data_IF_526483227254
#
_entry.id   IF_526483227254
#
_cell.length_a   1.000
_cell.length_b   1.000
_cell.length_c   1.000
_cell.angle_alpha   90.00
_cell.angle_beta   90.00
_cell.angle_gamma   90.00
#
_symmetry.space_group_name_H-M   'P 1'
#
loop_
_entity.id
_entity.type
_entity.pdbx_description
1 polymer ?
#
# COMPACT_ATOMS: atom_id res chain seq x y z
N UNK A 1 25.87 -20.58 41.98
CA UNK A 1 25.03 -20.12 40.87
C UNK A 1 24.13 -21.12 39.52
N UNK A 2 23.41 -21.91 40.22
CA UNK A 2 22.94 -23.55 39.79
C UNK A 2 22.18 -23.57 38.03
N UNK A 3 22.85 -24.44 37.74
CA UNK A 3 22.28 -24.75 36.45
C UNK A 3 20.98 -25.04 36.23
N UNK A 4 20.17 -24.96 36.37
CA UNK A 4 18.81 -24.58 36.83
C UNK A 4 18.47 -23.41 36.57
N UNK A 5 19.11 -21.95 37.83
CA UNK A 5 18.82 -20.59 37.39
C UNK A 5 19.47 -20.26 35.65
N UNK A 6 20.62 -20.97 35.39
CA UNK A 6 21.19 -20.43 34.09
C UNK A 6 19.96 -21.00 32.77
N UNK A 7 19.65 -22.24 33.14
CA UNK A 7 18.99 -22.68 31.78
C UNK A 7 17.59 -22.57 31.71
N UNK A 8 16.78 -21.54 33.01
CA UNK A 8 15.48 -20.58 32.93
C UNK A 8 15.70 -19.74 32.64
N UNK A 9 17.25 -18.69 32.35
CA UNK A 9 17.71 -17.75 32.32
C UNK A 9 17.41 -17.52 30.56
N UNK A 10 17.87 -18.46 29.88
CA UNK A 10 18.65 -18.67 28.55
C UNK A 10 17.09 -18.85 27.82
N UNK A 11 16.14 -19.93 28.53
CA UNK A 11 14.90 -19.86 28.28
C UNK A 11 14.04 -18.81 27.87
N UNK A 12 14.11 -17.77 28.82
CA UNK A 12 13.54 -16.62 28.94
C UNK A 12 13.89 -15.41 27.75
N UNK A 13 15.08 -15.60 27.58
CA UNK A 13 15.81 -14.60 26.50
C UNK A 13 15.36 -15.31 25.38
N UNK A 14 15.28 -16.65 24.91
CA UNK A 14 15.18 -17.44 23.75
C UNK A 14 13.20 -17.00 23.48
N UNK A 15 12.57 -16.91 24.20
CA UNK A 15 11.32 -16.80 23.75
C UNK A 15 11.09 -15.31 23.84
N UNK A 16 11.79 -14.20 24.37
CA UNK A 16 11.74 -12.74 24.13
C UNK A 16 11.94 -12.04 22.77
N UNK A 17 13.20 -13.09 22.02
CA UNK A 17 13.54 -12.70 20.60
C UNK A 17 12.71 -13.19 19.99
N UNK A 18 11.66 -14.06 20.01
CA UNK A 18 10.48 -14.71 19.06
C UNK A 18 9.61 -13.42 18.26
N UNK A 19 9.35 -12.53 18.83
CA UNK A 19 8.40 -12.04 18.17
C UNK A 19 9.19 -10.86 16.71
N UNK A 20 10.28 -10.73 17.41
CA UNK A 20 11.63 -9.73 16.55
C UNK A 20 11.37 -10.39 14.80
N UNK A 21 11.34 -11.68 14.73
CA UNK A 21 11.32 -12.14 13.38
C UNK A 21 9.69 -11.96 12.71
N UNK A 22 9.13 -11.77 13.45
CA UNK A 22 7.74 -11.46 12.80
C UNK A 22 7.13 -10.54 12.08
N UNK A 23 7.68 -9.46 12.59
CA UNK A 23 7.61 -8.38 11.79
C UNK A 23 8.45 -7.78 10.96
N UNK A 24 9.58 -8.03 10.73
CA UNK A 24 10.21 -8.06 9.62
C UNK A 24 9.38 -8.63 8.11
N UNK A 25 8.68 -9.99 8.25
CA UNK A 25 8.14 -10.33 7.19
C UNK A 25 6.73 -10.03 6.62
N UNK A 26 6.44 -9.08 6.99
CA UNK A 26 5.09 -8.24 6.59
C UNK A 26 5.31 -7.33 5.32
N UNK A 27 5.15 -7.83 4.29
CA UNK A 27 5.24 -7.44 2.81
C UNK A 27 3.86 -6.64 3.03
N UNK A 28 3.51 -5.67 2.90
CA UNK A 28 2.11 -4.58 3.09
C UNK A 28 1.90 -4.48 1.58
N UNK A 29 1.48 -5.54 0.62
CA UNK A 29 1.27 -4.59 -0.82
C UNK A 29 0.90 -3.85 -0.80
N UNK A 30 1.90 -2.52 -2.20
CA UNK A 30 1.54 -1.17 -2.42
C UNK A 30 -0.18 -1.45 -2.91
N UNK A 31 -1.33 -1.07 -1.99
CA UNK A 31 -2.74 -1.00 -3.30
C UNK A 31 -2.51 -0.01 -4.54
N UNK A 32 -2.45 -0.75 -5.50
CA UNK A 32 -1.73 0.01 -6.82
C UNK A 32 -3.41 -0.08 -7.45
N UNK A 33 -3.74 1.07 -7.55
CA UNK A 33 -5.54 1.11 -7.91
C UNK A 33 -5.25 0.98 -9.59
N UNK A 34 -6.00 0.51 -10.14
CA UNK A 34 -5.93 0.03 -12.06
C UNK A 34 -6.22 1.52 -12.62
N UNK A 35 -5.51 1.27 -13.54
CA UNK A 35 -5.47 2.62 -14.75
C UNK A 35 -6.97 2.67 -15.09
N UNK A 36 -7.29 3.74 -14.79
CA UNK A 36 -8.56 4.72 -14.87
C UNK A 36 -8.82 4.71 -16.47
N UNK A 37 -9.68 4.16 -16.94
CA UNK A 37 -9.64 4.05 -18.78
C UNK A 37 -9.77 6.05 -19.25
N UNK A 38 -9.73 6.23 -19.79
CA UNK A 38 -9.67 7.47 -20.63
C UNK A 38 -11.34 8.50 -20.43
N UNK A 39 -11.29 9.45 -19.60
CA UNK A 39 -12.24 10.14 -19.73
C UNK A 39 -12.97 10.48 -21.13
N UNK A 40 -13.77 11.26 -21.42
CA UNK A 40 -14.69 12.07 -22.07
C UNK A 40 -13.17 13.30 -22.18
N UNK A 41 -12.81 13.97 -21.54
CA UNK A 41 -11.86 15.15 -22.05
C UNK A 41 -10.66 15.01 -22.09
N UNK A 42 -10.43 13.08 -21.86
CA UNK A 42 -8.97 12.49 -22.26
C UNK A 42 -9.40 12.53 -23.91
N UNK A 43 -10.42 11.56 -24.17
CA UNK A 43 -11.06 11.64 -25.76
C UNK A 43 -10.73 12.96 -27.08
N UNK A 44 -11.26 13.65 -26.02
CA UNK A 44 -11.41 15.25 -26.88
C UNK A 44 -10.29 15.50 -26.84
N UNK A 45 -9.12 15.55 -26.20
CA UNK A 45 -7.74 15.79 -26.61
C UNK A 45 -7.38 15.30 -27.07
N UNK A 46 -7.27 13.81 -27.50
CA UNK A 46 -6.51 12.89 -28.27
C UNK A 46 -6.87 13.28 -29.41
N UNK A 47 -8.16 13.71 -29.78
CA UNK A 47 -8.65 13.90 -31.16
C UNK A 47 -8.48 15.44 -31.43
N UNK A 48 -7.55 15.91 -30.90
CA UNK A 48 -6.94 17.81 -31.08
C UNK A 48 -7.74 18.40 -30.62
N UNK A 49 -9.06 18.65 -30.23
CA UNK A 49 -9.89 19.60 -29.50
C UNK A 49 -10.55 19.66 -28.29
N UNK A 50 -9.27 19.89 -27.22
CA UNK A 50 -9.08 19.90 -25.94
C UNK A 50 -10.18 20.39 -24.99
N UNK A 51 -11.12 19.84 -23.94
CA UNK A 51 -11.85 20.67 -23.47
C UNK A 51 -11.13 21.60 -22.34
N UNK A 52 -11.87 23.24 -22.72
CA UNK A 52 -11.28 24.16 -22.28
C UNK A 52 -12.22 24.12 -21.36
N UNK A 53 -13.41 24.01 -20.96
CA UNK A 53 -14.11 23.87 -19.60
C UNK A 53 -14.73 22.41 -19.46
N UNK A 54 -15.01 22.31 -18.03
CA UNK A 54 -15.47 20.86 -17.52
C UNK A 54 -16.25 20.75 -16.45
N UNK A 55 -17.87 20.65 -16.25
CA UNK A 55 -18.46 20.01 -15.61
C UNK A 55 -19.11 19.21 -15.35
N UNK A 56 -19.28 17.90 -13.76
CA UNK A 56 -20.31 17.54 -13.33
C UNK A 56 -19.90 17.00 -12.28
N UNK A 57 -21.42 16.77 -12.01
CA UNK A 57 -21.37 16.64 -10.28
C UNK A 57 -21.60 14.97 -10.20
N UNK A 58 -21.77 13.85 -10.98
CA UNK A 58 -21.69 12.90 -11.05
C UNK A 58 -20.66 11.78 -11.06
N UNK A 59 -19.80 12.09 -12.31
CA UNK A 59 -18.92 11.21 -12.23
C UNK A 59 -17.34 12.48 -12.72
N UNK A 60 -16.23 11.83 -12.63
CA UNK A 60 -14.77 12.91 -13.11
C UNK A 60 -15.02 12.79 -14.61
N UNK A 61 -14.64 13.51 -15.26
CA UNK A 61 -13.96 13.96 -16.62
C UNK A 61 -12.70 13.62 -17.58
N UNK A 62 -11.94 14.01 -16.75
CA UNK A 62 -10.28 13.31 -17.05
C UNK A 62 -10.24 11.86 -16.06
N UNK A 63 -9.28 10.75 -16.59
CA UNK A 63 -8.67 9.55 -16.28
C UNK A 63 -8.09 10.13 -14.32
N UNK A 64 -7.60 11.27 -14.62
CA UNK A 64 -6.54 11.61 -13.72
C UNK A 64 -6.90 12.49 -12.63
N UNK A 65 -8.55 12.77 -12.69
CA UNK A 65 -9.21 13.29 -11.55
C UNK A 65 -9.55 12.46 -10.33
#
# INVERSE_FOLDING_TARGET
MNIRTRAIGVLRLALALMPVGATLTMAVPAAVSPPRQPGPCDIYGAAGTPCVAAHSTTRALYASY
#
